data_IF_885594247712
#
_entry.id   IF_885594247712
#
_cell.length_a   1.000
_cell.length_b   1.000
_cell.length_c   1.000
_cell.angle_alpha   90.00
_cell.angle_beta   90.00
_cell.angle_gamma   90.00
#
_symmetry.space_group_name_H-M   'P 1'
#
loop_
_entity.id
_entity.type
_entity.pdbx_description
1 polymer ?
#
# COMPACT_ATOMS: atom_id res chain seq x y z
N UNK A 1 -40.93 24.54 -4.24
CA UNK A 1 -39.67 24.29 -4.49
C UNK A 1 -38.87 25.35 -4.16
N UNK A 2 -37.45 25.15 -4.23
CA UNK A 2 -36.45 25.86 -3.47
C UNK A 2 -35.51 26.65 -5.41
N UNK A 3 -36.01 27.79 -5.48
CA UNK A 3 -35.70 28.61 -6.31
C UNK A 3 -33.78 28.63 -6.50
N UNK A 4 -33.51 28.33 -5.46
CA UNK A 4 -31.81 28.55 -5.51
C UNK A 4 -31.34 27.75 -4.29
N UNK A 5 -30.13 27.02 -4.44
CA UNK A 5 -29.01 26.49 -3.70
C UNK A 5 -27.70 27.10 -3.74
N UNK A 6 -27.39 27.03 -2.37
CA UNK A 6 -26.44 27.96 -2.15
C UNK A 6 -25.30 27.08 -1.50
N UNK A 7 -24.57 26.80 -2.04
CA UNK A 7 -23.45 25.93 -0.78
C UNK A 7 -21.95 26.65 -0.99
N UNK A 8 -21.44 26.16 0.61
CA UNK A 8 -20.38 26.38 0.64
C UNK A 8 -19.36 24.93 0.15
N UNK A 9 -18.60 25.52 -1.21
CA UNK A 9 -17.63 24.67 -1.94
C UNK A 9 -16.39 24.44 -1.51
N UNK A 10 -15.40 25.18 -0.29
CA UNK A 10 -13.95 25.61 0.20
C UNK A 10 -13.93 24.45 0.61
N UNK A 11 -14.61 23.30 1.26
CA UNK A 11 -13.81 22.46 1.96
C UNK A 11 -15.37 21.17 1.56
N UNK A 12 -14.59 20.32 0.76
CA UNK A 12 -15.54 19.03 0.44
C UNK A 12 -15.10 17.85 0.95
N UNK A 13 -15.91 16.92 1.23
CA UNK A 13 -15.34 15.39 1.93
C UNK A 13 -15.37 14.26 0.69
N UNK A 14 -13.90 13.73 0.86
CA UNK A 14 -13.91 12.11 0.24
C UNK A 14 -14.65 11.52 0.99
N UNK A 15 -15.45 11.00 0.02
CA UNK A 15 -16.44 9.01 0.86
C UNK A 15 -15.43 8.03 0.28
N UNK A 16 -15.18 7.09 0.62
CA UNK A 16 -14.70 5.89 0.70
C UNK A 16 -15.53 4.79 0.95
N UNK A 17 -15.77 3.73 0.63
CA UNK A 17 -16.34 2.83 1.04
C UNK A 17 -15.59 1.27 1.34
N UNK A 18 -15.20 0.67 2.74
CA UNK A 18 -14.10 0.06 3.04
C UNK A 18 -14.60 -1.25 2.66
N UNK A 19 -14.47 -2.69 2.02
CA UNK A 19 -14.75 -4.14 2.41
C UNK A 19 -14.93 -4.25 3.47
N UNK A 20 -15.34 -4.95 4.15
CA UNK A 20 -15.36 -5.54 5.25
C UNK A 20 -14.45 -6.34 5.70
N UNK A 21 -13.97 -7.19 5.24
CA UNK A 21 -12.79 -7.91 5.20
C UNK A 21 -11.57 -6.80 5.47
N UNK A 22 -11.23 -5.06 5.31
CA UNK A 22 -10.31 -4.61 5.60
C UNK A 22 -10.95 -3.49 6.47
N UNK A 23 -11.62 -3.44 7.01
CA UNK A 23 -11.96 -2.54 8.07
C UNK A 23 -11.48 -2.84 9.37
N UNK A 24 -10.95 -3.95 9.63
CA UNK A 24 -9.80 -3.85 11.02
C UNK A 24 -8.88 -3.00 10.77
N UNK A 25 -8.04 -2.77 9.55
CA UNK A 25 -7.22 -2.42 9.22
C UNK A 25 -7.41 -0.55 8.75
N UNK A 26 -8.40 0.12 9.04
CA UNK A 26 -9.24 1.52 9.05
C UNK A 26 -9.12 2.08 10.02
N UNK A 27 -8.24 3.49 10.09
CA UNK A 27 -8.49 3.87 11.50
C UNK A 27 -8.27 5.38 11.28
N UNK A 28 -9.62 6.63 11.89
CA UNK A 28 -9.20 7.77 12.05
C UNK A 28 -7.40 8.36 12.12
N UNK A 29 -6.92 9.60 11.35
CA UNK A 29 -5.99 9.54 11.45
C UNK A 29 -5.10 9.04 10.23
N UNK A 30 -5.45 7.61 9.91
CA UNK A 30 -4.62 7.02 8.55
C UNK A 30 -4.45 8.25 6.98
N UNK A 31 -3.62 7.74 5.99
CA UNK A 31 -3.25 8.46 5.35
C UNK A 31 -4.15 8.28 4.47
N UNK A 32 -4.91 9.14 3.45
CA UNK A 32 -5.60 8.61 2.61
C UNK A 32 -5.61 9.57 1.38
N UNK A 33 -4.92 9.37 0.09
CA UNK A 33 -4.90 9.98 -1.12
C UNK A 33 -5.85 8.72 -1.95
N UNK A 34 -6.25 10.34 -3.15
CA UNK A 34 -7.29 10.08 -3.89
C UNK A 34 -6.68 10.81 -5.84
N UNK A 35 -7.34 10.61 -6.43
CA UNK A 35 -7.50 11.27 -7.98
C UNK A 35 -9.15 11.34 -8.38
N UNK A 36 -9.07 12.16 -8.96
CA UNK A 36 -10.18 12.53 -9.36
C UNK A 36 -10.50 12.19 -10.99
N UNK A 37 -11.32 11.83 -12.03
CA UNK A 37 -11.21 11.78 -13.48
C UNK A 37 -10.85 12.96 -14.26
N UNK A 38 -11.20 13.96 -13.53
CA UNK A 38 -10.88 15.28 -13.96
C UNK A 38 -9.88 15.72 -14.35
N UNK A 39 -9.03 15.35 -13.23
CA UNK A 39 -7.54 15.76 -12.88
C UNK A 39 -6.45 13.94 -12.77
N UNK A 40 -6.28 13.29 -13.66
CA UNK A 40 -5.94 12.02 -13.62
C UNK A 40 -4.28 12.03 -13.21
N UNK A 41 -3.71 12.83 -13.48
CA UNK A 41 -1.98 12.91 -12.96
C UNK A 41 -1.80 13.64 -11.29
N UNK A 42 -3.33 14.34 -11.08
CA UNK A 42 -2.84 15.24 -9.60
C UNK A 42 -3.05 14.03 -8.93
N UNK A 43 -2.61 14.05 -7.84
CA UNK A 43 -2.73 13.57 -6.65
C UNK A 43 -3.39 14.25 -5.28
N UNK A 44 -4.23 13.91 -4.51
CA UNK A 44 -4.81 14.76 -3.81
C UNK A 44 -4.45 13.44 -2.25
N UNK A 45 -4.18 14.47 -1.54
CA UNK A 45 -3.68 13.62 0.60
C UNK A 45 -4.77 14.37 0.79
N UNK A 46 -5.51 13.77 2.22
CA UNK A 46 -5.91 14.02 3.30
C UNK A 46 -5.62 12.88 4.39
N UNK A 47 -6.43 12.77 5.53
CA UNK A 47 -6.12 11.95 6.31
C UNK A 47 -8.14 11.45 6.65
N UNK A 48 -7.71 10.46 6.91
CA UNK A 48 -9.49 10.30 7.17
C UNK A 48 -9.81 10.78 8.77
N UNK A 49 -10.64 11.25 8.54
CA UNK A 49 -11.62 12.24 9.98
C UNK A 49 -12.78 12.05 10.75
N UNK A 50 -13.45 10.74 9.46
CA UNK A 50 -14.67 10.32 10.56
C UNK A 50 -14.49 8.65 9.61
N UNK A 51 -14.91 7.68 10.91
CA UNK A 51 -15.11 6.27 10.30
C UNK A 51 -16.91 5.82 10.98
N UNK A 52 -17.81 5.53 10.09
CA UNK A 52 -18.74 4.95 10.64
C UNK A 52 -18.79 3.69 11.77
N UNK A 53 -20.06 3.87 12.64
CA UNK A 53 -19.68 2.86 13.84
C UNK A 53 -20.11 1.51 13.25
N UNK A 54 -20.77 1.55 12.38
CA UNK A 54 -21.47 0.47 11.81
C UNK A 54 -20.73 0.25 10.18
N UNK A 55 -21.19 -0.96 9.19
CA UNK A 55 -21.14 -1.46 8.52
C UNK A 55 -22.41 -1.15 7.87
N UNK A 56 -22.47 -0.66 6.46
CA UNK A 56 -23.78 -0.55 5.69
C UNK A 56 -24.47 -1.91 5.23
N UNK A 57 -25.65 -2.33 5.85
CA UNK A 57 -26.26 -3.71 5.79
C UNK A 57 -26.26 -3.97 3.84
N UNK A 58 -26.71 -3.30 3.67
CA UNK A 58 -27.03 -3.83 1.71
C UNK A 58 -25.91 -4.02 1.07
N UNK A 59 -24.91 -2.72 1.23
CA UNK A 59 -23.29 -2.81 0.47
C UNK A 59 -22.72 -3.36 1.15
N UNK A 60 -22.29 -4.03 2.59
CA UNK A 60 -21.33 -4.63 3.19
C UNK A 60 -20.19 -3.71 2.81
N UNK A 61 -20.25 -2.55 3.54
CA UNK A 61 -19.13 -1.58 3.22
C UNK A 61 -19.44 -0.66 4.41
N UNK A 62 -18.39 -0.39 4.98
CA UNK A 62 -17.98 0.84 5.96
C UNK A 62 -17.65 2.44 5.28
N UNK A 63 -18.37 2.82 5.91
CA UNK A 63 -17.89 4.26 5.04
C UNK A 63 -17.05 5.21 6.05
N UNK A 64 -16.03 5.63 5.23
CA UNK A 64 -15.12 6.63 6.00
C UNK A 64 -15.24 7.63 4.57
N UNK A 65 -14.77 8.89 5.66
CA UNK A 65 -14.30 10.33 5.10
C UNK A 65 -13.26 11.05 5.39
N UNK A 66 -13.27 11.98 4.66
CA UNK A 66 -11.87 12.81 4.80
C UNK A 66 -12.00 13.96 4.47
N UNK A 67 -11.87 15.01 5.30
CA UNK A 67 -11.89 16.35 4.66
C UNK A 67 -10.97 17.00 3.88
N UNK A 68 -11.25 17.74 2.84
CA UNK A 68 -10.29 18.04 1.60
C UNK A 68 -10.69 19.73 1.86
N UNK A 69 -9.37 20.20 1.79
CA UNK A 69 -9.64 21.71 1.00
C UNK A 69 -9.81 22.06 -0.10
N UNK A 70 -10.50 23.05 -0.51
CA UNK A 70 -10.95 23.47 -2.20
C UNK A 70 -10.88 24.61 -2.66
N UNK A 71 -9.97 25.40 -1.95
CA UNK A 71 -9.84 26.59 -2.34
C UNK A 71 -9.68 27.34 -3.64
N UNK A 72 -9.28 26.47 -4.81
CA UNK A 72 -9.37 25.81 -6.13
C UNK A 72 -10.25 26.03 -6.78
N UNK A 73 -11.60 25.39 -6.15
CA UNK A 73 -12.61 24.99 -6.31
C UNK A 73 -13.13 23.92 -7.53
N UNK A 74 -11.16 22.99 -7.64
CA UNK A 74 -11.92 22.26 -8.66
C UNK A 74 -12.44 20.38 -8.52
N UNK A 75 -11.94 20.47 -6.86
CA UNK A 75 -13.19 19.50 -6.33
C UNK A 75 -15.06 20.11 -6.46
N UNK A 76 -15.74 18.94 -7.08
CA UNK A 76 -17.23 19.38 -6.78
C UNK A 76 -18.16 18.29 -6.51
N UNK A 77 -19.32 18.79 -5.69
CA UNK A 77 -19.98 17.54 -4.93
C UNK A 77 -20.51 16.73 -6.41
N UNK A 78 -20.09 15.28 -5.71
CA UNK A 78 -20.66 14.10 -6.62
C UNK A 78 -19.68 13.79 -7.92
N UNK A 79 -18.60 14.03 -7.89
CA UNK A 79 -17.22 13.31 -8.32
C UNK A 79 -17.07 12.28 -7.80
N UNK A 80 -16.66 11.15 -9.15
CA UNK A 80 -15.87 10.07 -8.58
C UNK A 80 -14.37 10.54 -8.38
N UNK A 81 -13.94 9.34 -7.30
CA UNK A 81 -12.80 9.64 -7.28
C UNK A 81 -12.27 7.92 -7.16
N UNK A 82 -10.70 7.53 -7.11
CA UNK A 82 -10.62 6.62 -7.10
C UNK A 82 -9.30 7.08 -5.89
N UNK A 83 -9.90 5.95 -4.58
CA UNK A 83 -8.86 6.38 -2.98
C UNK A 83 -8.27 5.45 -2.85
N UNK A 84 -7.22 5.45 -2.12
CA UNK A 84 -5.82 4.54 -2.05
C UNK A 84 -6.03 4.73 -0.30
N UNK A 85 -6.32 4.24 0.40
CA UNK A 85 -6.03 4.32 2.04
C UNK A 85 -4.96 3.45 2.55
N UNK A 86 -3.80 4.10 3.15
CA UNK A 86 -2.82 3.78 3.38
C UNK A 86 -2.94 2.99 5.34
N UNK A 87 -3.00 2.00 5.10
CA UNK A 87 -3.15 1.15 5.75
C UNK A 87 -1.36 1.09 6.80
N UNK A 88 -1.28 1.36 8.12
CA UNK A 88 -0.39 0.84 8.56
C UNK A 88 -1.09 -0.45 9.84
N UNK A 89 -0.07 -1.35 10.11
CA UNK A 89 -0.51 -2.23 10.89
C UNK A 89 0.91 -1.75 12.05
N UNK A 90 1.51 -0.75 11.93
CA UNK A 90 1.78 -0.01 12.62
C UNK A 90 3.71 -0.89 13.34
N UNK A 91 3.50 -2.12 12.02
CA UNK A 91 5.13 -2.91 12.62
C UNK A 91 5.95 -2.47 11.18
N UNK A 92 7.19 -1.97 11.64
CA UNK A 92 8.08 -1.66 10.22
C UNK A 92 8.38 -3.76 10.30
N UNK A 93 7.57 -3.86 8.93
CA UNK A 93 8.44 -4.61 8.20
C UNK A 93 9.69 -4.25 6.83
N UNK A 94 10.40 -5.38 6.61
CA UNK A 94 11.62 -5.45 5.84
C UNK A 94 11.25 -5.23 4.65
N UNK A 95 11.70 -4.71 3.58
CA UNK A 95 11.26 -4.64 1.93
C UNK A 95 11.85 -4.62 1.20
N UNK A 96 12.03 -5.42 0.22
CA UNK A 96 13.23 -6.08 -0.77
C UNK A 96 12.73 -5.77 -2.03
N UNK A 97 13.79 -4.85 -2.66
CA UNK A 97 13.30 -5.04 -4.01
C UNK A 97 13.00 -5.90 -4.77
N UNK A 98 11.96 -6.51 -5.77
CA UNK A 98 11.75 -7.21 -6.44
C UNK A 98 12.68 -8.07 -7.48
N UNK A 99 13.65 -7.26 -8.01
CA UNK A 99 14.68 -7.86 -8.67
C UNK A 99 15.73 -9.11 -7.75
N UNK A 100 15.74 -8.42 -6.38
CA UNK A 100 16.14 -9.58 -5.18
C UNK A 100 15.62 -11.15 -5.35
N UNK A 101 14.37 -11.00 -5.60
CA UNK A 101 13.96 -12.25 -5.02
C UNK A 101 14.00 -13.73 -6.07
N UNK A 102 14.14 -14.26 -5.90
CA UNK A 102 14.20 -15.90 -6.65
C UNK A 102 13.17 -16.48 -6.26
N UNK A 103 12.27 -16.69 -7.37
CA UNK A 103 11.45 -17.65 -6.98
C UNK A 103 11.53 -19.18 -7.86
N UNK A 104 10.98 -20.04 -7.40
CA UNK A 104 11.59 -21.56 -7.62
C UNK A 104 10.18 -21.88 -6.92
N UNK A 105 9.25 -22.43 -7.87
CA UNK A 105 7.62 -22.57 -7.54
C UNK A 105 7.01 -21.98 -6.96
N UNK A 106 6.42 -22.40 -5.88
CA UNK A 106 5.65 -21.62 -5.02
C UNK A 106 6.72 -20.87 -3.73
N UNK A 107 7.72 -21.37 -3.71
CA UNK A 107 9.12 -20.41 -2.72
C UNK A 107 9.92 -19.15 -3.33
N UNK A 108 9.48 -18.18 -2.41
CA UNK A 108 10.61 -17.22 -2.28
C UNK A 108 11.85 -17.14 -1.51
N UNK A 109 12.90 -16.64 -2.56
CA UNK A 109 14.57 -16.96 -1.58
C UNK A 109 15.30 -15.32 -2.11
N UNK A 110 16.45 -15.27 -1.09
CA UNK A 110 16.63 -14.04 -1.37
C UNK A 110 18.54 -14.62 -0.79
N UNK A 111 19.45 -13.82 -1.66
CA UNK A 111 20.85 -14.17 -1.38
C UNK A 111 20.93 -13.21 0.00
N UNK A 112 21.40 -13.49 1.01
CA UNK A 112 21.24 -12.67 2.43
C UNK A 112 23.03 -12.73 2.72
N UNK A 113 23.68 -11.59 2.59
CA UNK A 113 25.04 -11.54 2.49
C UNK A 113 25.68 -11.07 4.30
N UNK A 114 26.45 -12.32 4.78
CA UNK A 114 26.74 -12.17 6.19
C UNK A 114 28.13 -11.04 6.16
N UNK A 115 28.41 -10.46 7.65
CA UNK A 115 28.99 -10.16 8.14
C UNK A 115 30.78 -10.69 7.53
N UNK A 116 30.98 -11.64 7.41
CA UNK A 116 32.33 -12.86 6.97
C UNK A 116 32.29 -12.51 5.63
N UNK A 117 31.62 -12.04 5.17
CA UNK A 117 31.42 -12.10 3.33
C UNK A 117 30.82 -13.01 2.79
N UNK A 118 30.15 -14.15 3.57
CA UNK A 118 29.64 -15.13 3.41
C UNK A 118 28.16 -14.74 2.49
N UNK A 119 27.80 -15.71 1.39
CA UNK A 119 26.49 -15.16 1.02
C UNK A 119 25.82 -16.73 1.22
N UNK A 120 24.07 -17.03 1.96
CA UNK A 120 23.29 -17.70 2.33
C UNK A 120 22.02 -17.71 1.32
N UNK A 121 21.34 -18.93 0.89
CA UNK A 121 20.42 -18.48 0.41
C UNK A 121 19.04 -19.20 1.23
N UNK A 122 18.25 -17.70 1.54
CA UNK A 122 17.43 -17.89 2.55
C UNK A 122 16.02 -18.11 2.11
N UNK A 123 15.07 -18.76 2.43
CA UNK A 123 13.52 -19.04 2.25
C UNK A 123 13.22 -17.58 3.07
N UNK A 124 11.93 -16.62 2.06
CA UNK A 124 11.65 -15.51 2.99
C UNK A 124 9.93 -15.94 3.00
N UNK A 125 8.86 -15.61 3.31
CA UNK A 125 7.58 -15.04 3.18
C UNK A 125 7.45 -14.10 2.93
N UNK A 126 6.80 -13.64 1.64
CA UNK A 126 6.60 -12.47 0.97
C UNK A 126 5.01 -11.73 1.19
N UNK A 127 5.15 -10.72 1.35
CA UNK A 127 3.66 -10.08 1.46
C UNK A 127 3.60 -9.06 0.34
N UNK A 128 2.70 -8.09 0.79
CA UNK A 128 2.13 -6.92 -0.51
C UNK A 128 3.59 -6.33 -1.05
N UNK A 129 3.46 -6.21 -2.58
CA UNK A 129 4.07 -5.46 -3.60
C UNK A 129 3.72 -3.99 -3.41
N UNK A 130 4.79 -2.92 -3.65
CA UNK A 130 4.40 -1.65 -3.93
C UNK A 130 5.79 -0.97 -4.94
N UNK A 131 5.13 -1.02 -6.05
CA UNK A 131 5.53 -0.73 -7.24
C UNK A 131 6.97 -1.51 -7.41
N UNK A 132 8.37 -1.36 -6.97
CA UNK A 132 9.24 -1.83 -7.11
C UNK A 132 9.63 -2.35 -6.08
N UNK A 133 9.11 -2.42 -4.82
CA UNK A 133 9.77 -3.39 -3.73
C UNK A 133 8.69 -4.16 -3.26
N UNK A 134 9.07 -5.28 -2.74
CA UNK A 134 7.91 -6.15 -2.08
C UNK A 134 7.84 -5.89 -0.30
N UNK A 135 7.22 -6.70 0.17
CA UNK A 135 7.25 -6.71 1.51
C UNK A 135 7.94 -7.73 1.73
N UNK A 136 8.50 -7.91 2.96
CA UNK A 136 8.72 -9.28 3.61
C UNK A 136 8.50 -9.66 5.17
N UNK A 137 7.40 -10.69 4.91
CA UNK A 137 6.54 -10.75 6.49
C UNK A 137 7.34 -11.66 7.31
N UNK A 138 8.58 -12.60 6.48
CA UNK A 138 8.97 -13.69 7.23
C UNK A 138 10.28 -13.70 6.38
N UNK A 139 11.68 -14.39 7.72
CA UNK A 139 13.04 -14.82 7.28
C UNK A 139 14.09 -13.68 6.73
N UNK A 140 13.57 -12.64 7.36
CA UNK A 140 14.45 -11.20 6.68
C UNK A 140 14.34 -10.28 8.20
N UNK A 141 15.27 -9.80 8.54
CA UNK A 141 15.60 -8.89 9.56
C UNK A 141 15.79 -7.27 8.99
N UNK A 142 15.58 -6.79 9.72
CA UNK A 142 15.49 -5.09 9.40
C UNK A 142 17.41 -4.84 9.08
N UNK A 143 17.79 -4.10 8.37
CA UNK A 143 19.35 -3.78 8.28
C UNK A 143 20.62 -5.12 7.76
N UNK A 144 19.63 -6.25 7.38
CA UNK A 144 20.53 -7.54 7.03
C UNK A 144 20.83 -7.31 5.40
N UNK A 145 21.99 -7.34 5.13
CA UNK A 145 22.49 -6.97 3.60
C UNK A 145 21.83 -7.77 2.35
N UNK A 146 21.36 -7.63 1.52
CA UNK A 146 20.97 -9.12 0.41
C UNK A 146 21.70 -8.09 -1.01
N UNK A 147 21.66 -9.02 -1.58
CA UNK A 147 22.22 -9.18 -3.44
C UNK A 147 21.28 -8.90 -3.96
N UNK A 148 20.78 -7.96 -4.59
CA UNK A 148 19.99 -7.07 -5.49
C UNK A 148 20.23 -7.28 -6.80
N UNK A 149 21.24 -7.30 -7.14
CA UNK A 149 22.13 -7.92 -8.76
C UNK A 149 22.82 -8.84 -8.53
N UNK A 150 22.42 -9.75 -9.54
CA UNK A 150 23.66 -11.01 -10.14
C UNK A 150 23.07 -12.21 -9.24
N UNK A 151 21.72 -12.22 -8.17
CA UNK A 151 20.99 -13.16 -7.90
C UNK A 151 21.19 -14.64 -8.55
N UNK A 152 20.28 -14.52 -9.73
CA UNK A 152 20.50 -15.48 -10.89
C UNK A 152 21.96 -16.29 -11.54
N UNK A 153 22.88 -15.35 -10.85
CA UNK A 153 24.19 -15.98 -11.30
C UNK A 153 24.87 -16.69 -10.18
N UNK A 154 24.83 -16.38 -9.34
CA UNK A 154 25.42 -16.98 -7.60
C UNK A 154 24.61 -18.22 -7.39
N UNK A 155 23.35 -18.67 -7.88
CA UNK A 155 22.30 -19.76 -8.23
C UNK A 155 23.06 -20.42 -8.93
N UNK A 156 22.87 -20.16 -10.04
CA UNK A 156 23.35 -20.76 -11.05
C UNK A 156 25.02 -21.65 -10.77
N UNK A 157 26.04 -20.86 -9.83
CA UNK A 157 27.31 -21.69 -9.63
C UNK A 157 27.19 -22.74 -8.23
N UNK A 158 26.20 -21.94 -7.45
CA UNK A 158 25.80 -23.28 -6.25
C UNK A 158 25.38 -24.52 -6.68
N UNK A 159 24.54 -24.28 -7.51
CA UNK A 159 24.05 -25.76 -8.30
C UNK A 159 24.93 -26.35 -8.95
N UNK A 160 25.74 -25.70 -10.16
CA UNK A 160 27.26 -26.43 -10.50
C UNK A 160 28.11 -27.32 -10.00
N UNK A 161 27.82 -26.88 -8.15
CA UNK A 161 29.21 -27.39 -7.38
C UNK A 161 28.50 -28.43 -6.90
N UNK A 162 27.65 -28.77 -6.69
CA UNK A 162 26.76 -30.15 -6.17
C UNK A 162 26.66 -31.01 -7.13
N UNK A 163 27.23 -30.98 -8.37
CA UNK A 163 27.22 -32.38 -9.00
C UNK A 163 28.23 -32.34 -9.38
#
# INVERSE_FOLDING_TARGET
DPVFLIGDTSKVWIAAYVRETDVAKVRIGERLTFKVLTEPDRVFETRIDYVAPGIDPDSRRLLVRASVDNADGLLKPEMFASVTIVTSDGKPTPAVPLDAVIYEGNNARVWVVGDDHSVELRQIKLGQSSERMIQVLDGLHAGEKIVTRGSLFIDRMTTAKQT
#
